data_IF_489463233249
#
_entry.id   IF_489463233249
#
_cell.length_a   1.000
_cell.length_b   1.000
_cell.length_c   1.000
_cell.angle_alpha   90.00
_cell.angle_beta   90.00
_cell.angle_gamma   90.00
#
_symmetry.space_group_name_H-M   'P 1'
#
loop_
_entity.id
_entity.type
_entity.pdbx_description
1 polymer ?
#
# COMPACT_ATOMS: atom_id res chain seq x y z
N UNK A 1 -21.04 -1.07 -4.22
CA UNK A 1 -20.28 -2.07 -4.64
C UNK A 1 -19.37 -2.36 -5.73
N UNK A 2 -18.56 -1.92 -6.09
CA UNK A 2 -17.60 -2.31 -7.27
C UNK A 2 -16.85 -3.29 -6.61
N UNK A 3 -16.98 -4.88 -6.95
CA UNK A 3 -16.04 -5.57 -7.04
C UNK A 3 -14.96 -6.10 -7.86
N UNK A 4 -13.67 -5.17 -7.87
CA UNK A 4 -12.94 -5.04 -8.51
C UNK A 4 -11.38 -4.77 -7.72
N UNK A 5 -10.17 -5.60 -8.38
CA UNK A 5 -8.96 -5.68 -8.07
C UNK A 5 -8.40 -4.29 -8.22
N UNK A 6 -7.65 -4.19 -7.25
CA UNK A 6 -6.99 -2.70 -7.74
C UNK A 6 -5.28 -2.65 -6.93
N UNK A 7 -4.13 -1.96 -7.32
CA UNK A 7 -3.09 -2.19 -7.26
C UNK A 7 -2.45 -0.83 -6.05
N UNK A 8 -2.39 -0.73 -4.97
CA UNK A 8 -2.16 0.41 -3.64
C UNK A 8 -0.33 0.92 -4.00
N UNK A 9 -0.55 2.14 -4.24
CA UNK A 9 1.15 2.32 -5.08
C UNK A 9 1.37 3.51 -4.60
N UNK A 10 2.66 4.13 -4.23
CA UNK A 10 3.27 4.89 -3.37
C UNK A 10 3.06 6.72 -3.82
N UNK A 11 3.10 7.28 -3.26
CA UNK A 11 3.40 8.77 -3.12
C UNK A 11 3.76 8.83 -4.82
N UNK A 12 5.36 8.56 -5.21
CA UNK A 12 5.55 8.35 -6.42
C UNK A 12 4.85 8.39 -7.55
N UNK A 13 3.49 7.58 -7.24
CA UNK A 13 2.57 6.90 -8.87
C UNK A 13 1.58 7.96 -9.03
N UNK A 14 1.22 8.35 -10.08
CA UNK A 14 0.34 8.91 -10.21
C UNK A 14 -1.52 8.03 -10.04
N UNK A 15 -2.68 8.71 -9.45
CA UNK A 15 -3.59 8.00 -8.95
C UNK A 15 -4.42 8.01 -9.77
N UNK A 16 -4.05 6.71 -11.15
CA UNK A 16 -5.11 6.45 -12.35
C UNK A 16 -5.59 4.78 -12.24
N UNK A 17 -6.95 4.35 -12.51
CA UNK A 17 -7.15 3.06 -12.77
C UNK A 17 -6.24 2.20 -13.05
N UNK A 18 -5.94 1.14 -12.69
CA UNK A 18 -5.85 0.66 -11.71
C UNK A 18 -5.45 1.01 -10.31
N UNK A 19 -4.28 1.54 -10.65
CA UNK A 19 -3.71 2.01 -9.59
C UNK A 19 -4.18 3.03 -8.03
N UNK A 20 -4.23 3.05 -7.33
CA UNK A 20 -5.10 3.44 -6.43
C UNK A 20 -3.73 4.86 -5.40
N UNK A 21 -3.37 5.91 -5.86
CA UNK A 21 -2.47 6.23 -4.55
C UNK A 21 -3.26 6.77 -3.48
N UNK A 22 -2.69 7.37 -2.50
CA UNK A 22 -2.91 8.01 -1.10
C UNK A 22 -3.31 9.62 -1.29
N UNK A 23 -3.97 9.78 -0.78
CA UNK A 23 -4.46 11.72 -0.47
C UNK A 23 -2.81 12.33 -0.82
N UNK A 24 -2.85 13.17 -1.45
CA UNK A 24 -1.26 14.09 -0.99
C UNK A 24 -1.81 14.83 -0.32
N UNK A 25 -0.92 15.54 0.37
CA UNK A 25 -1.06 16.30 2.25
C UNK A 25 -1.99 16.08 2.96
N UNK A 26 -2.61 15.07 2.98
CA UNK A 26 -3.32 15.07 4.02
C UNK A 26 -2.44 14.22 5.06
N UNK A 27 -2.28 13.84 6.32
CA UNK A 27 -1.67 13.30 6.85
C UNK A 27 -2.76 12.50 7.52
N UNK A 28 -1.55 11.37 7.80
CA UNK A 28 -2.09 10.37 8.92
C UNK A 28 -1.23 10.20 10.32
N UNK A 29 -1.93 10.46 11.50
CA UNK A 29 -0.64 10.33 12.39
C UNK A 29 -0.08 9.38 13.31
N UNK A 30 0.20 8.20 12.83
CA UNK A 30 0.24 6.62 13.49
C UNK A 30 0.61 6.93 15.39
N UNK A 31 1.38 8.20 15.70
CA UNK A 31 1.42 8.70 16.73
C UNK A 31 0.58 8.75 17.96
N UNK A 32 -0.53 9.12 17.05
CA UNK A 32 -1.69 9.87 17.78
C UNK A 32 -2.85 8.60 18.37
N UNK A 33 -2.21 7.49 17.60
CA UNK A 33 -3.40 6.34 17.87
C UNK A 33 -2.83 5.52 19.14
N UNK A 34 -1.84 5.47 19.94
CA UNK A 34 -1.13 4.73 20.73
C UNK A 34 -1.24 5.07 21.99
N UNK A 35 -1.95 6.53 22.51
CA UNK A 35 -1.93 6.37 23.92
C UNK A 35 -3.37 7.71 24.63
N UNK A 36 -3.91 8.74 23.19
CA UNK A 36 -4.82 9.78 23.75
C UNK A 36 -4.92 9.76 22.73
N UNK A 37 -5.45 9.35 21.32
CA UNK A 37 -6.62 9.46 20.13
C UNK A 37 -6.70 10.71 19.59
N UNK A 38 -6.06 11.44 18.92
CA UNK A 38 -6.90 12.13 17.68
C UNK A 38 -8.14 11.42 17.03
N UNK A 39 -9.38 12.01 17.28
CA UNK A 39 -10.14 11.19 16.31
C UNK A 39 -9.99 11.07 14.74
N UNK A 40 -10.29 10.54 14.05
CA UNK A 40 -9.90 10.99 12.29
C UNK A 40 -11.09 11.80 12.10
N UNK A 41 -10.38 12.83 11.69
CA UNK A 41 -11.17 13.92 11.27
C UNK A 41 -11.91 13.95 9.86
N UNK A 42 -11.78 13.30 9.16
CA UNK A 42 -12.39 12.70 8.01
C UNK A 42 -11.85 11.79 7.04
N UNK A 43 -12.96 11.30 5.83
CA UNK A 43 -12.74 10.61 5.28
C UNK A 43 -11.12 10.06 4.10
N UNK A 44 -10.39 11.05 3.81
CA UNK A 44 -9.74 10.89 3.57
C UNK A 44 -8.14 10.54 4.72
N UNK A 45 -8.39 10.76 5.77
CA UNK A 45 -7.14 10.83 6.66
C UNK A 45 -7.58 9.03 6.82
N UNK A 46 -9.06 8.58 7.31
CA UNK A 46 -9.38 7.42 7.52
C UNK A 46 -8.38 6.35 6.43
N UNK A 47 -8.93 6.81 4.84
CA UNK A 47 -8.46 6.73 3.48
C UNK A 47 -6.82 6.46 3.69
N UNK A 48 -5.93 7.28 4.35
CA UNK A 48 -4.67 6.97 4.35
C UNK A 48 -4.12 6.34 5.12
N UNK A 49 -4.86 6.40 6.47
CA UNK A 49 -4.47 5.33 7.41
C UNK A 49 -4.69 4.08 7.14
N UNK A 50 -5.92 3.70 6.54
CA UNK A 50 -5.52 1.95 6.03
C UNK A 50 -4.86 1.72 4.78
N UNK A 51 -4.74 2.85 3.70
CA UNK A 51 -3.81 2.53 2.48
C UNK A 51 -2.53 2.38 3.26
N UNK A 52 -2.16 3.40 3.72
CA UNK A 52 -0.72 3.35 4.82
C UNK A 52 -0.23 2.01 5.66
N UNK A 53 -1.21 1.63 6.47
CA UNK A 53 -1.40 -0.05 7.19
C UNK A 53 -1.21 -1.19 6.18
N UNK A 54 -1.78 -1.27 5.31
CA UNK A 54 -1.61 -2.05 4.12
C UNK A 54 -0.52 -1.99 3.44
N UNK A 55 0.32 -0.97 3.01
CA UNK A 55 1.52 -0.65 3.11
C UNK A 55 2.60 -1.20 3.80
N UNK A 56 2.27 -0.84 4.90
CA UNK A 56 3.28 -1.23 5.84
C UNK A 56 3.15 -3.09 5.62
N UNK A 57 2.20 -3.84 5.96
CA UNK A 57 2.44 -4.83 5.87
C UNK A 57 3.28 -5.62 4.57
N UNK A 58 2.55 -4.98 3.61
CA UNK A 58 3.88 -5.33 2.62
C UNK A 58 5.09 -4.98 2.36
N UNK A 59 5.87 -4.28 2.65
CA UNK A 59 6.79 -3.42 3.02
C UNK A 59 7.74 -4.53 3.92
N UNK A 60 6.91 -4.52 5.31
CA UNK A 60 7.22 -5.66 6.19
C UNK A 60 7.63 -7.46 5.73
N UNK A 61 6.81 -7.29 4.99
CA UNK A 61 6.82 -8.76 4.09
C UNK A 61 8.41 -8.61 3.45
N UNK A 62 8.37 -7.99 2.60
CA UNK A 62 9.95 -8.11 2.00
C UNK A 62 10.81 -7.46 2.63
N UNK A 63 10.95 -6.88 3.68
CA UNK A 63 12.16 -6.68 4.49
C UNK A 63 12.10 -7.99 5.40
N UNK A 64 11.69 -8.73 5.82
CA UNK A 64 11.83 -10.32 6.60
C UNK A 64 12.37 -11.39 5.03
N UNK A 65 11.72 -10.86 4.12
CA UNK A 65 12.06 -11.60 2.73
C UNK A 65 13.87 -11.17 2.16
N UNK A 66 14.00 -9.97 2.59
CA UNK A 66 15.45 -9.69 2.34
C UNK A 66 16.06 -9.65 3.49
N UNK A 67 16.43 -10.14 4.43
CA UNK A 67 16.84 -10.41 5.79
C UNK A 67 17.05 -11.73 5.66
N UNK A 68 15.82 -12.73 5.19
CA UNK A 68 16.09 -14.24 4.93
C UNK A 68 16.86 -14.87 3.84
N UNK A 69 16.44 -14.13 2.65
CA UNK A 69 17.13 -14.34 1.50
C UNK A 69 18.11 -13.43 1.11
N UNK A 70 19.30 -13.53 1.15
CA UNK A 70 20.42 -12.25 0.36
C UNK A 70 20.31 -11.85 -1.16
N UNK A 71 19.82 -12.97 -1.68
CA UNK A 71 19.48 -12.29 -3.38
C UNK A 71 18.36 -11.41 -2.96
N UNK A 72 17.76 -10.97 -2.22
CA UNK A 72 17.19 -9.57 -2.14
C UNK A 72 17.78 -8.37 -2.07
N UNK A 73 18.98 -8.58 -1.40
CA UNK A 73 19.79 -7.56 -1.18
C UNK A 73 20.36 -6.42 -2.00
N UNK A 74 20.46 -6.98 -3.20
CA UNK A 74 20.62 -6.52 -4.56
C UNK A 74 20.25 -6.59 -5.77
N UNK A 75 19.80 -5.38 -6.66
CA UNK A 75 18.91 -6.14 -7.30
C UNK A 75 19.50 -7.32 -8.19
N UNK A 76 19.10 -8.23 -8.61
CA UNK A 76 19.23 -9.24 -9.10
C UNK A 76 19.45 -8.89 -10.83
N UNK A 77 20.85 -9.58 -11.24
CA UNK A 77 21.06 -9.17 -12.78
C UNK A 77 20.45 -9.94 -13.68
N UNK A 78 18.53 -10.39 -13.03
CA UNK A 78 17.86 -10.71 -13.84
C UNK A 78 16.53 -10.41 -14.66
N UNK A 79 16.21 -10.79 -15.55
CA UNK A 79 14.99 -10.17 -16.30
C UNK A 79 13.65 -10.07 -15.12
N UNK A 80 13.02 -9.21 -15.09
CA UNK A 80 11.73 -9.15 -14.78
C UNK A 80 11.27 -10.42 -14.44
N UNK A 81 10.98 -11.41 -15.70
CA UNK A 81 10.41 -12.10 -15.60
C UNK A 81 11.23 -13.17 -14.31
N UNK A 82 12.49 -13.42 -14.55
CA UNK A 82 13.24 -14.11 -12.93
C UNK A 82 13.09 -13.81 -11.69
N UNK A 83 12.75 -12.21 -12.07
CA UNK A 83 12.96 -11.81 -10.85
C UNK A 83 11.60 -12.05 -9.67
N UNK A 84 10.34 -11.76 -10.50
CA UNK A 84 9.09 -12.13 -9.79
C UNK A 84 8.87 -14.03 -9.80
N UNK A 85 9.50 -14.52 -10.67
CA UNK A 85 9.46 -16.29 -10.10
C UNK A 85 10.41 -16.56 -9.12
N UNK A 86 11.22 -16.30 -9.00
CA UNK A 86 12.37 -15.68 -7.47
C UNK A 86 11.41 -15.38 -6.54
N UNK A 87 10.61 -14.44 -6.10
CA UNK A 87 9.96 -14.10 -5.36
C UNK A 87 8.91 -14.98 -4.99
N UNK A 88 8.62 -15.62 -5.91
CA UNK A 88 7.53 -16.94 -5.72
C UNK A 88 7.91 -17.60 -5.12
N UNK A 89 9.16 -18.52 -5.70
CA UNK A 89 9.62 -19.41 -5.03
C UNK A 89 10.45 -19.42 -3.41
N UNK A 90 10.75 -17.87 -3.35
CA UNK A 90 11.19 -18.02 -2.29
C UNK A 90 10.00 -17.68 -1.30
N UNK A 91 8.89 -17.38 -1.40
CA UNK A 91 7.65 -17.27 -0.96
C UNK A 91 7.13 -18.68 -0.27
N UNK A 92 7.21 -19.72 -1.18
CA UNK A 92 6.95 -20.75 -1.13
C UNK A 92 8.10 -21.87 -0.14
N UNK A 93 9.26 -21.13 -0.24
CA UNK A 93 10.72 -21.82 0.57
C UNK A 93 10.19 -21.25 2.11
N UNK A 94 9.77 -20.00 2.29
CA UNK A 94 9.88 -19.58 3.65
C UNK A 94 8.62 -20.15 4.11
N UNK A 95 7.15 -20.17 3.06
CA UNK A 95 6.21 -20.99 4.27
C UNK A 95 6.72 -22.14 4.06
N UNK A 96 6.80 -23.31 3.42
CA UNK A 96 7.61 -24.87 4.01
C UNK A 96 8.35 -24.38 5.30
N UNK A 97 9.26 -24.18 5.07
CA UNK A 97 10.21 -23.44 6.47
C UNK A 97 9.87 -23.32 7.66
N UNK A 98 8.43 -22.33 7.75
CA UNK A 98 7.59 -21.65 8.71
C UNK A 98 6.88 -23.01 9.34
N UNK A 99 6.08 -23.96 8.42
CA UNK A 99 5.23 -24.84 8.71
C UNK A 99 6.53 -25.98 9.19
N UNK A 100 7.12 -26.21 8.60
CA UNK A 100 7.98 -27.42 9.68
C UNK A 100 8.98 -27.02 10.51
N UNK A 101 9.30 -25.75 10.92
CA UNK A 101 9.94 -25.87 12.38
C UNK A 101 8.87 -24.78 13.06
N UNK A 102 9.09 -24.75 14.31
CA UNK A 102 7.81 -23.87 15.26
C UNK A 102 9.32 -22.02 15.39
N UNK A 103 10.27 -21.43 14.97
CA UNK A 103 11.18 -20.44 15.37
C UNK A 103 11.42 -20.02 13.90
N UNK A 104 10.99 -18.63 13.49
CA UNK A 104 11.27 -17.91 12.91
C UNK A 104 11.22 -16.32 14.12
N UNK A 105 12.66 -16.53 14.55
CA UNK A 105 13.01 -14.94 15.79
C UNK A 105 13.16 -14.53 14.32
N UNK A 106 12.93 -13.21 13.85
CA UNK A 106 12.73 -12.60 12.49
C UNK A 106 12.24 -11.61 13.15
N UNK A 107 13.45 -10.09 14.27
CA UNK A 107 12.92 -9.33 14.85
C UNK A 107 12.19 -8.39 14.23
N UNK A 108 11.18 -8.00 14.14
CA UNK A 108 10.56 -6.96 13.98
C UNK A 108 11.03 -5.40 13.86
N UNK A 109 11.78 -5.18 13.17
CA UNK A 109 12.25 -3.63 12.67
C UNK A 109 10.95 -2.89 12.55
N UNK A 110 10.46 -2.51 13.52
CA UNK A 110 9.47 -1.59 13.19
C UNK A 110 10.20 -0.08 12.79
N UNK A 111 10.23 -0.36 10.96
CA UNK A 111 10.76 1.03 10.52
C UNK A 111 10.46 2.23 10.46
N UNK A 112 10.20 2.80 11.60
CA UNK A 112 10.02 4.43 11.86
C UNK A 112 10.71 5.65 10.71
N UNK A 113 10.73 4.89 9.65
CA UNK A 113 11.25 6.18 8.70
C UNK A 113 10.13 6.48 7.80
N UNK A 114 9.63 7.69 8.12
CA UNK A 114 8.64 8.60 7.85
C UNK A 114 9.32 9.33 6.17
N UNK A 115 10.12 8.52 5.46
CA UNK A 115 10.12 9.10 4.09
C UNK A 115 9.58 9.40 3.46
N UNK A 116 9.19 10.83 3.65
CA UNK A 116 8.77 11.58 2.39
C UNK A 116 9.54 12.20 1.42
N UNK A 117 9.84 10.70 0.31
CA UNK A 117 10.98 10.89 -0.40
C UNK A 117 10.13 11.52 -2.05
N UNK A 118 10.46 12.94 -1.64
CA UNK A 118 9.75 13.82 -2.99
C UNK A 118 10.94 13.65 -3.89
N UNK A 119 10.51 12.76 -5.00
CA UNK A 119 11.14 12.45 -5.80
C UNK A 119 10.71 12.85 -7.38
N UNK A 120 11.47 13.29 -8.36
CA UNK A 120 10.34 13.88 -9.66
C UNK A 120 10.16 13.14 -10.55
N UNK A 121 9.61 13.60 -11.35
CA UNK A 121 8.53 12.68 -12.74
C UNK A 121 9.81 12.00 -13.28
N UNK A 122 8.93 10.56 -14.02
CA UNK A 122 9.21 10.33 -15.13
C UNK A 122 8.21 9.62 -15.90
N UNK A 123 7.20 10.04 -16.94
CA UNK A 123 5.88 9.83 -17.28
C UNK A 123 6.15 8.72 -18.70
N UNK A 124 5.76 7.31 -17.75
CA UNK A 124 5.72 6.36 -19.12
C UNK A 124 4.41 6.29 -19.49
N UNK A 125 4.32 6.87 -20.75
CA UNK A 125 3.30 7.17 -21.57
C UNK A 125 2.43 5.48 -22.27
N UNK A 126 1.63 5.32 -21.83
CA UNK A 126 0.51 3.91 -22.17
C UNK A 126 -0.52 4.13 -22.59
N UNK A 127 0.01 4.36 -24.00
CA UNK A 127 -1.34 4.75 -25.25
C UNK A 127 -2.52 3.66 -25.51
N UNK A 128 -3.67 4.22 -24.72
CA UNK A 128 -4.98 3.24 -24.53
C UNK A 128 -5.72 4.49 -24.87
N UNK A 129 -6.73 4.15 -26.23
CA UNK A 129 -7.49 4.93 -26.73
C UNK A 129 -8.99 5.66 -25.90
N UNK A 130 -9.38 7.22 -26.25
CA UNK A 130 -10.84 7.35 -26.50
C UNK A 130 -11.03 7.89 -25.12
N UNK A 131 -10.14 9.19 -24.17
CA UNK A 131 -10.72 9.94 -22.79
C UNK A 131 -9.57 10.71 -23.03
N UNK A 132 -9.94 12.35 -23.21
CA UNK A 132 -8.80 12.72 -22.64
C UNK A 132 -8.27 12.72 -21.23
N UNK A 133 -6.76 12.90 -20.90
CA UNK A 133 -5.61 12.43 -19.87
C UNK A 133 -6.20 13.37 -19.11
N UNK A 134 -7.18 14.42 -19.00
CA UNK A 134 -7.82 15.11 -17.68
C UNK A 134 -8.49 14.56 -17.67
N UNK A 135 -9.91 13.80 -18.08
CA UNK A 135 -10.93 13.02 -17.47
C UNK A 135 -10.66 11.82 -17.13
N UNK A 136 -9.63 11.13 -17.49
CA UNK A 136 -9.17 9.71 -16.97
C UNK A 136 -8.48 10.09 -15.33
N UNK A 137 -7.87 11.50 -15.11
CA UNK A 137 -7.57 12.02 -13.87
C UNK A 137 -8.62 12.25 -12.87
N UNK A 138 -9.24 12.84 -13.44
CA UNK A 138 -10.85 13.35 -13.22
C UNK A 138 -11.70 11.74 -12.69
N UNK A 139 -11.95 11.09 -13.40
CA UNK A 139 -12.48 9.83 -13.18
C UNK A 139 -11.70 8.74 -12.09
N UNK A 140 -10.31 8.88 -12.34
CA UNK A 140 -9.93 8.21 -11.16
C UNK A 140 -9.73 8.92 -10.05
N UNK A 141 -9.60 10.15 -9.73
CA UNK A 141 -9.88 10.70 -8.37
C UNK A 141 -11.10 10.46 -8.22
N UNK A 142 -12.16 10.67 -9.07
CA UNK A 142 -13.53 10.70 -7.84
C UNK A 142 -13.53 8.98 -7.82
N UNK A 143 -13.11 8.42 -8.38
CA UNK A 143 -13.03 6.76 -7.60
C UNK A 143 -12.57 6.79 -6.38
N UNK A 144 -11.48 7.32 -6.39
CA UNK A 144 -10.51 7.14 -4.64
C UNK A 144 -11.55 7.55 -3.79
N UNK A 145 -12.26 8.85 -4.51
CA UNK A 145 -13.11 9.64 -3.58
C UNK A 145 -14.28 9.06 -2.95
N UNK A 146 -15.08 8.23 -4.23
CA UNK A 146 -15.77 7.10 -3.33
C UNK A 146 -15.34 6.40 -2.81
N UNK A 147 -14.25 5.68 -2.89
CA UNK A 147 -14.02 4.58 -1.89
C UNK A 147 -13.64 4.92 -0.52
N UNK A 148 -13.24 6.10 -0.36
CA UNK A 148 -12.19 6.86 0.59
C UNK A 148 -13.96 7.21 2.14
N UNK A 149 -14.95 7.85 0.80
CA UNK A 149 -16.57 7.90 1.43
C UNK A 149 -17.25 6.51 1.77
N UNK A 150 -16.94 5.45 1.37
CA UNK A 150 -17.71 4.26 1.70
C UNK A 150 -17.38 4.22 2.63
N UNK A 151 -15.84 3.78 2.87
CA UNK A 151 -14.90 3.35 3.69
C UNK A 151 -15.33 4.05 5.28
N UNK A 152 -15.32 5.60 5.04
CA UNK A 152 -15.72 6.37 6.50
C UNK A 152 -17.48 6.22 6.98
N UNK A 153 -18.52 5.52 5.47
CA UNK A 153 -19.36 5.66 5.93
C UNK A 153 -19.96 4.31 6.99
N UNK A 154 -19.00 3.16 6.53
CA UNK A 154 -18.40 1.76 7.46
C UNK A 154 -18.68 2.14 8.90
N UNK A 155 -17.31 3.19 8.43
CA UNK A 155 -16.80 3.35 10.43
C UNK A 155 -18.46 4.17 11.19
N UNK A 156 -19.22 4.80 10.95
CA UNK A 156 -19.71 5.93 11.47
C UNK A 156 -20.81 4.69 11.56
N UNK A 157 -21.59 3.26 10.72
CA UNK A 157 -22.39 2.42 11.14
C UNK A 157 -21.77 1.69 11.76
N UNK A 158 -20.93 1.28 12.18
CA UNK A 158 -19.66 0.49 13.48
C UNK A 158 -19.90 1.54 14.88
N UNK A 159 -19.59 2.73 14.85
CA UNK A 159 -19.99 3.68 15.97
C UNK A 159 -20.97 3.73 16.37
N UNK A 160 -21.89 4.39 15.56
CA UNK A 160 -24.01 4.38 15.96
C UNK A 160 -24.50 3.23 16.07
N UNK A 161 -23.67 1.72 16.06
CA UNK A 161 -24.19 0.38 16.42
C UNK A 161 -23.69 0.09 17.91
N UNK A 162 -22.80 0.96 18.35
CA UNK A 162 -22.27 0.43 19.34
C UNK A 162 -22.84 1.09 20.75
N UNK A 163 -24.26 1.83 20.60
CA UNK A 163 -25.31 2.70 21.93
C UNK A 163 -26.18 2.21 21.77
#
# INVERSE_FOLDING_TARGET
>A
MFLGKYFLVDCGFPNRRPFLAHFRGVCYHLSDFTGQGRHLENANELFNLRHASLRNVVERLFGIFKLRFTIFKTAPPFPFKIQAEMVLACAGLHNYLRKERHYDEFPIELDTEDALSSHSEEDDDFEILSETQEQQRENANQWRNFIATEMWSDVDVVNNNMH
#
